data_IF_032991502498
#
_entry.id   IF_032991502498
#
_cell.length_a   1.000
_cell.length_b   1.000
_cell.length_c   1.000
_cell.angle_alpha   90.00
_cell.angle_beta   90.00
_cell.angle_gamma   90.00
#
_symmetry.space_group_name_H-M   'P 1'
#
loop_
_entity.id
_entity.type
_entity.pdbx_description
1 polymer ?
#
# COMPACT_ATOMS: atom_id res chain seq x y z
N UNK A 1 31.08 -23.40 -16.77
CA UNK A 1 31.72 -21.60 -16.08
C UNK A 1 30.42 -21.79 -15.28
N UNK A 2 30.71 -21.46 -13.58
CA UNK A 2 29.69 -21.07 -12.55
C UNK A 2 29.49 -19.50 -13.29
N UNK A 3 27.71 -19.10 -13.16
CA UNK A 3 27.65 -17.97 -13.20
C UNK A 3 27.81 -17.31 -11.73
N UNK A 4 28.27 -16.58 -12.22
CA UNK A 4 28.71 -15.10 -10.67
C UNK A 4 27.26 -14.53 -10.17
N UNK A 5 26.60 -14.91 -9.98
CA UNK A 5 25.00 -14.65 -9.21
C UNK A 5 25.62 -13.78 -7.54
N UNK A 6 25.05 -13.09 -7.61
CA UNK A 6 25.05 -11.99 -6.48
C UNK A 6 23.17 -11.77 -6.16
N UNK A 7 23.14 -12.06 -4.65
CA UNK A 7 21.84 -12.05 -3.99
C UNK A 7 21.75 -11.16 -3.32
N UNK A 8 21.31 -10.52 -3.01
CA UNK A 8 21.22 -8.28 -2.90
C UNK A 8 19.61 -8.55 -1.94
N UNK A 9 20.02 -8.68 -0.19
CA UNK A 9 18.85 -8.33 0.48
C UNK A 9 18.47 -6.58 0.78
N UNK A 10 17.82 -6.15 0.38
CA UNK A 10 17.63 -5.02 0.88
C UNK A 10 16.53 -4.67 1.96
N UNK A 11 16.64 -4.01 3.05
CA UNK A 11 15.95 -3.32 4.23
C UNK A 11 16.17 -1.87 4.26
N UNK A 12 14.79 -1.91 3.73
CA UNK A 12 14.26 -0.83 3.25
C UNK A 12 13.55 0.41 4.22
N UNK A 13 14.03 1.48 4.26
CA UNK A 13 13.44 2.78 5.38
C UNK A 13 13.44 3.89 4.66
N UNK A 14 12.69 5.09 5.00
CA UNK A 14 12.53 6.22 5.00
C UNK A 14 13.90 7.07 4.17
N UNK A 15 14.71 7.25 4.69
CA UNK A 15 16.00 7.76 4.21
C UNK A 15 17.35 7.15 3.64
N UNK A 16 16.78 5.67 4.45
CA UNK A 16 18.55 4.73 3.77
C UNK A 16 17.53 3.65 4.22
N UNK A 17 18.13 2.84 3.02
CA UNK A 17 18.67 1.68 2.90
C UNK A 17 19.81 0.57 3.14
N UNK A 18 19.47 -0.34 3.72
CA UNK A 18 20.49 -1.15 4.25
C UNK A 18 20.66 -2.65 3.20
N UNK A 19 21.92 -2.59 2.45
CA UNK A 19 22.21 -3.58 1.57
C UNK A 19 23.07 -4.75 2.08
N UNK A 20 22.69 -6.08 1.76
CA UNK A 20 23.66 -7.21 1.61
C UNK A 20 23.67 -7.85 0.63
N UNK A 21 24.93 -7.87 0.31
CA UNK A 21 25.48 -8.56 -0.80
C UNK A 21 26.30 -10.43 -0.63
N UNK A 22 25.65 -11.54 -1.36
CA UNK A 22 26.09 -12.70 -1.22
C UNK A 22 26.17 -13.20 -1.94
N UNK A 23 27.19 -14.15 -2.56
CA UNK A 23 27.56 -14.92 -3.62
C UNK A 23 27.28 -16.02 -3.48
N UNK A 24 26.81 -17.12 -4.51
CA UNK A 24 26.62 -18.54 -4.59
C UNK A 24 26.29 -19.19 -3.14
N UNK A 25 27.93 -19.24 -2.94
CA UNK A 25 28.37 -20.22 -1.16
C UNK A 25 27.43 -19.97 -0.13
N UNK A 26 26.92 -18.44 -0.51
CA UNK A 26 26.42 -17.73 0.76
C UNK A 26 27.11 -16.84 1.48
N UNK A 27 28.35 -16.57 1.01
CA UNK A 27 29.04 -15.74 1.76
C UNK A 27 28.81 -13.82 1.70
N UNK A 28 29.05 -13.17 2.48
CA UNK A 28 28.60 -12.23 2.73
C UNK A 28 29.95 -11.33 1.77
N UNK A 29 29.82 -10.72 0.69
CA UNK A 29 30.70 -9.86 -0.24
C UNK A 29 30.82 -8.31 -0.22
N UNK A 30 29.84 -8.09 0.61
CA UNK A 30 29.59 -6.64 0.77
C UNK A 30 28.64 -6.63 1.36
N UNK A 31 28.58 -5.33 2.24
CA UNK A 31 27.38 -4.30 2.56
C UNK A 31 27.47 -3.20 2.42
N UNK A 32 26.59 -2.42 1.74
CA UNK A 32 26.43 -0.75 2.69
C UNK A 32 25.12 -0.66 2.92
N UNK A 33 25.30 1.26 3.43
CA UNK A 33 23.79 2.09 3.56
C UNK A 33 24.12 2.90 2.65
N UNK A 34 23.05 3.37 1.26
CA UNK A 34 22.77 4.13 0.78
C UNK A 34 21.33 4.49 0.79
N UNK A 35 21.47 6.08 0.89
CA UNK A 35 20.50 6.97 0.43
C UNK A 35 19.24 6.10 -0.34
N UNK A 36 17.62 6.34 0.33
CA UNK A 36 16.73 6.09 -0.42
C UNK A 36 16.37 7.55 -1.33
N UNK A 37 17.65 7.18 -2.32
CA UNK A 37 17.27 8.22 -3.69
C UNK A 37 17.73 7.07 -4.68
N UNK A 38 17.48 7.61 -6.12
CA UNK A 38 17.44 6.51 -7.12
C UNK A 38 18.55 6.71 -7.77
N UNK A 39 19.53 7.58 -7.73
CA UNK A 39 20.67 7.78 -8.31
C UNK A 39 21.74 7.11 -7.44
N UNK A 40 21.39 7.35 -5.61
CA UNK A 40 22.57 6.58 -5.14
C UNK A 40 22.22 5.34 -4.94
N UNK A 41 20.91 4.93 -5.44
CA UNK A 41 20.79 3.05 -5.43
C UNK A 41 21.67 2.23 -7.05
N UNK A 42 20.68 3.45 -7.84
CA UNK A 42 21.60 2.80 -8.80
C UNK A 42 23.02 3.16 -9.49
N UNK A 43 23.30 4.28 -8.79
CA UNK A 43 25.23 3.71 -8.34
C UNK A 43 25.57 2.94 -8.19
N UNK A 44 25.00 1.93 -6.88
CA UNK A 44 25.39 1.24 -5.90
C UNK A 44 25.35 -0.20 -7.12
N UNK A 45 24.09 -0.27 -7.85
CA UNK A 45 23.66 -1.25 -8.09
C UNK A 45 25.06 -1.19 -9.62
N UNK A 46 24.83 -0.17 -10.46
CA UNK A 46 25.52 -0.56 -11.64
C UNK A 46 27.15 -0.83 -11.30
N UNK A 47 27.91 -0.77 -9.50
CA UNK A 47 29.54 -0.90 -9.51
C UNK A 47 29.19 -2.55 -9.18
N UNK A 48 28.09 -3.25 -9.01
CA UNK A 48 28.19 -4.68 -8.71
C UNK A 48 28.42 -5.46 -9.98
N UNK A 49 28.89 -6.53 -10.73
CA UNK A 49 29.15 -7.23 -11.39
C UNK A 49 27.91 -8.62 -11.26
N UNK A 50 28.32 -9.08 -12.13
CA UNK A 50 27.53 -10.29 -12.04
C UNK A 50 25.82 -10.34 -12.64
N UNK A 51 25.08 -11.86 -12.23
CA UNK A 51 23.78 -12.03 -12.48
C UNK A 51 23.44 -11.37 -11.30
N UNK A 52 22.72 -10.09 -11.34
CA UNK A 52 21.57 -9.42 -9.61
C UNK A 52 20.98 -9.95 -9.28
N UNK A 53 20.45 -10.80 -8.22
CA UNK A 53 19.20 -10.98 -8.06
C UNK A 53 18.71 -10.05 -6.95
N UNK A 54 17.97 -9.16 -6.78
CA UNK A 54 17.39 -8.21 -5.70
C UNK A 54 16.05 -8.94 -5.27
N UNK A 55 16.05 -8.49 -3.32
CA UNK A 55 14.91 -8.42 -2.57
C UNK A 55 15.14 -7.56 -1.55
N UNK A 56 13.71 -7.63 -1.25
CA UNK A 56 12.90 -6.47 -0.47
C UNK A 56 11.61 -6.73 -0.19
N UNK A 57 11.11 -6.31 0.88
CA UNK A 57 9.51 -6.62 1.93
C UNK A 57 8.80 -5.62 1.16
N UNK A 58 7.62 -6.13 1.70
CA UNK A 58 6.47 -5.13 0.21
C UNK A 58 6.37 -3.86 1.54
N UNK A 59 6.66 -2.65 1.28
CA UNK A 59 5.87 -1.82 2.00
C UNK A 59 5.79 -0.70 1.16
N UNK A 60 5.74 0.63 1.59
CA UNK A 60 5.34 1.81 1.05
C UNK A 60 6.51 2.15 -0.07
N UNK A 61 8.04 1.81 -0.16
CA UNK A 61 8.68 2.30 -1.33
C UNK A 61 8.70 1.13 -2.37
N UNK A 62 7.87 -0.12 -1.86
CA UNK A 62 8.42 -1.24 -2.75
C UNK A 62 7.71 -1.05 -4.24
N UNK A 63 6.69 -0.31 -4.30
CA UNK A 63 6.58 -0.93 -5.83
C UNK A 63 7.10 0.43 -6.61
N UNK A 64 7.75 1.71 -6.02
CA UNK A 64 8.57 2.23 -6.45
C UNK A 64 9.90 1.91 -7.08
N UNK A 65 10.45 1.27 -5.69
CA UNK A 65 11.95 0.73 -5.81
C UNK A 65 12.07 -0.41 -7.25
N UNK A 66 11.07 -1.45 -7.28
CA UNK A 66 10.61 -2.47 -8.24
C UNK A 66 10.57 -1.86 -9.20
N UNK A 67 10.15 -0.91 -9.82
CA UNK A 67 9.94 0.14 -10.94
C UNK A 67 11.61 0.75 -11.05
N UNK A 68 12.30 1.42 -10.74
CA UNK A 68 13.51 1.37 -10.27
C UNK A 68 14.42 0.76 -10.84
N UNK A 69 14.76 -0.73 -10.18
CA UNK A 69 15.57 -1.47 -10.47
C UNK A 69 15.41 -2.78 -11.69
N UNK A 70 13.83 -3.04 -11.69
CA UNK A 70 13.74 -3.89 -12.84
C UNK A 70 14.50 -3.80 -13.90
N UNK A 71 14.91 -2.31 -14.75
CA UNK A 71 15.65 -2.53 -15.33
C UNK A 71 17.14 -2.88 -15.64
N UNK A 72 17.38 -2.91 -14.10
CA UNK A 72 19.25 -3.00 -14.16
C UNK A 72 19.41 -4.41 -13.90
N UNK A 73 18.45 -4.76 -13.17
CA UNK A 73 18.96 -6.16 -12.68
C UNK A 73 18.29 -7.76 -13.20
N UNK A 74 18.99 -8.56 -13.31
CA UNK A 74 18.09 -10.01 -13.55
C UNK A 74 17.34 -10.91 -13.20
N UNK A 75 16.97 -10.11 -11.82
CA UNK A 75 15.87 -11.01 -11.06
C UNK A 75 15.41 -9.69 -9.92
N UNK A 76 14.47 -9.35 -10.01
CA UNK A 76 13.48 -8.43 -8.46
C UNK A 76 12.40 -9.50 -8.01
N UNK A 77 12.73 -9.74 -6.51
CA UNK A 77 11.48 -10.63 -5.83
C UNK A 77 11.35 -9.73 -4.71
N UNK A 78 10.11 -9.18 -4.53
CA UNK A 78 9.62 -8.09 -3.54
C UNK A 78 8.94 -9.17 -2.57
N UNK A 79 9.24 -9.65 -1.39
CA UNK A 79 8.29 -10.52 -0.53
C UNK A 79 7.35 -10.08 0.42
N UNK A 80 6.29 -10.75 1.15
CA UNK A 80 5.71 -10.57 2.21
C UNK A 80 6.55 -10.73 3.58
N UNK A 81 5.93 -9.48 4.35
CA UNK A 81 6.78 -9.30 5.22
C UNK A 81 6.23 -10.43 6.48
N UNK A 82 5.09 -10.91 6.40
CA UNK A 82 4.05 -11.35 7.75
C UNK A 82 4.74 -13.08 7.60
N UNK A 83 4.77 -13.18 6.47
CA UNK A 83 5.38 -15.31 6.30
C UNK A 83 6.41 -14.61 6.43
N UNK A 84 7.48 -14.16 5.90
CA UNK A 84 9.11 -13.99 6.46
C UNK A 84 9.47 -13.74 8.04
N UNK A 85 8.56 -13.28 8.72
CA UNK A 85 8.63 -13.06 10.23
C UNK A 85 8.86 -14.48 11.12
N UNK A 86 7.89 -15.20 10.45
CA UNK A 86 8.55 -17.08 11.34
C UNK A 86 9.85 -17.49 10.26
N UNK A 87 10.28 -16.76 9.77
CA UNK A 87 11.87 -17.12 9.43
C UNK A 87 12.73 -16.27 9.90
N UNK A 88 12.46 -14.55 10.49
CA UNK A 88 13.32 -14.14 10.88
C UNK A 88 13.22 -14.23 12.29
N UNK A 89 13.77 -15.38 12.97
CA UNK A 89 14.36 -15.89 14.62
C UNK A 89 15.30 -15.21 14.66
N UNK A 90 15.76 -14.35 15.92
CA UNK A 90 16.48 -13.88 16.63
C UNK A 90 17.03 -11.66 16.56
N UNK A 91 17.74 -11.06 16.97
CA UNK A 91 17.53 -9.98 17.24
C UNK A 91 17.53 -8.83 16.25
N UNK A 92 16.52 -8.35 16.18
CA UNK A 92 16.51 -7.35 15.03
C UNK A 92 17.35 -6.04 15.26
N UNK A 93 18.11 -6.28 13.67
CA UNK A 93 19.11 -5.41 13.37
C UNK A 93 19.00 -5.04 11.64
N UNK A 94 19.09 -3.94 11.61
CA UNK A 94 18.91 -3.50 10.01
C UNK A 94 19.96 -4.10 9.04
N UNK A 95 21.16 -4.19 9.58
CA UNK A 95 22.32 -5.06 8.46
C UNK A 95 21.94 -6.57 8.98
N UNK A 96 21.09 -7.21 10.23
CA UNK A 96 21.12 -8.30 10.04
C UNK A 96 20.19 -8.93 8.99
N UNK A 97 19.24 -8.08 9.03
CA UNK A 97 17.92 -8.07 8.55
C UNK A 97 18.03 -8.10 6.91
N UNK A 98 19.05 -7.53 6.47
CA UNK A 98 19.57 -7.33 5.10
C UNK A 98 20.21 -8.32 4.69
N UNK A 99 21.16 -9.20 5.69
CA UNK A 99 21.80 -10.39 5.49
C UNK A 99 20.76 -11.43 5.08
N UNK A 100 19.81 -11.91 6.32
CA UNK A 100 18.64 -12.90 6.13
C UNK A 100 17.91 -12.75 4.78
N UNK A 101 17.40 -11.73 4.16
CA UNK A 101 16.73 -11.43 3.15
C UNK A 101 18.00 -12.16 1.91
N UNK A 102 19.15 -11.51 1.89
CA UNK A 102 19.69 -11.96 0.98
C UNK A 102 20.12 -13.41 0.64
N UNK A 103 20.35 -13.93 1.83
CA UNK A 103 20.34 -15.70 2.10
C UNK A 103 18.92 -16.43 2.05
N UNK A 104 17.55 -15.89 2.38
CA UNK A 104 16.73 -16.61 1.75
C UNK A 104 16.18 -16.41 0.49
N UNK A 105 17.02 -15.42 -0.23
CA UNK A 105 16.36 -14.98 -1.56
C UNK A 105 17.72 -16.41 -2.16
N UNK A 106 18.48 -16.71 -2.01
CA UNK A 106 19.65 -17.85 -2.64
C UNK A 106 19.01 -18.92 -2.07
N UNK A 107 18.46 -19.08 -1.10
CA UNK A 107 17.70 -20.72 -1.01
C UNK A 107 16.55 -20.60 -1.65
N UNK A 108 15.50 -19.76 -2.35
CA UNK A 108 14.32 -19.80 -2.74
C UNK A 108 13.29 -19.76 -2.05
N UNK A 109 13.60 -19.29 -0.55
CA UNK A 109 12.37 -19.44 0.53
C UNK A 109 11.81 -18.30 0.78
N UNK A 110 11.94 -17.23 0.12
CA UNK A 110 11.11 -16.31 -0.04
C UNK A 110 9.74 -16.73 -0.76
N UNK A 111 8.15 -16.22 -0.24
CA UNK A 111 7.54 -16.09 -0.85
C UNK A 111 6.99 -14.67 -1.61
N UNK A 112 6.79 -14.62 -2.90
CA UNK A 112 6.50 -13.40 -3.76
C UNK A 112 5.64 -12.83 -3.57
N UNK A 113 5.58 -11.12 -3.67
CA UNK A 113 4.36 -10.67 -3.84
C UNK A 113 4.05 -10.00 -5.12
N UNK A 114 2.93 -9.85 -5.62
CA UNK A 114 2.69 -9.72 -7.14
C UNK A 114 3.02 -8.36 -7.24
N UNK A 115 4.14 -8.09 -8.10
CA UNK A 115 4.16 -6.56 -8.89
C UNK A 115 4.02 -6.82 -10.30
N UNK A 116 2.65 -6.23 -10.94
CA UNK A 116 2.14 -6.68 -12.16
C UNK A 116 2.54 -5.25 -13.08
N UNK A 117 2.49 -5.38 -14.71
CA UNK A 117 2.37 -4.75 -14.68
C UNK A 117 1.70 -3.31 -14.57
N UNK A 118 1.96 -1.70 -15.17
CA UNK A 118 1.90 -0.36 -14.69
C UNK A 118 0.16 -0.65 -14.70
N UNK A 119 -0.62 -1.75 -15.35
CA UNK A 119 -1.96 -1.21 -15.67
C UNK A 119 -2.90 -2.00 -14.51
N UNK A 120 -2.22 -2.92 -14.06
CA UNK A 120 -2.85 -3.56 -12.93
C UNK A 120 -2.76 -2.80 -11.17
N UNK A 121 -1.45 -2.08 -11.47
CA UNK A 121 -1.30 -0.94 -10.78
C UNK A 121 -2.35 0.17 -10.76
N UNK A 122 -2.60 0.48 -11.78
CA UNK A 122 -3.65 1.87 -11.83
C UNK A 122 -5.14 1.50 -11.24
N UNK A 123 -5.48 0.58 -11.28
CA UNK A 123 -6.23 -0.67 -11.43
C UNK A 123 -6.45 -0.27 -9.32
N UNK A 124 -5.65 -1.00 -8.92
CA UNK A 124 -5.30 -1.28 -7.30
C UNK A 124 -5.74 -0.13 -6.76
N UNK A 125 -4.70 1.29 -6.96
CA UNK A 125 -4.90 2.73 -6.61
C UNK A 125 -6.22 3.44 -6.72
N UNK A 126 -6.80 3.14 -7.93
CA UNK A 126 -8.01 3.16 -7.79
C UNK A 126 -9.07 2.39 -6.98
N UNK A 127 -8.90 1.13 -7.08
CA UNK A 127 -9.46 0.25 -6.03
C UNK A 127 -9.56 0.70 -4.62
N UNK A 128 -8.13 0.77 -3.83
CA UNK A 128 -8.07 1.71 -2.60
C UNK A 128 -8.60 2.64 -2.19
N UNK A 129 -8.49 3.53 -3.23
CA UNK A 129 -8.79 4.72 -2.92
C UNK A 129 -10.21 5.11 -2.71
N UNK A 130 -11.24 3.85 -4.23
CA UNK A 130 -12.78 3.92 -3.75
C UNK A 130 -13.02 3.36 -2.63
N UNK A 131 -12.13 2.18 -1.58
CA UNK A 131 -12.19 1.53 -0.52
C UNK A 131 -12.78 2.19 0.14
N UNK A 132 -11.01 3.25 0.43
CA UNK A 132 -10.83 4.17 1.55
C UNK A 132 -11.99 5.54 1.60
N UNK A 133 -12.38 5.87 0.52
CA UNK A 133 -13.64 6.59 0.29
C UNK A 133 -14.80 6.39 0.72
N UNK A 134 -15.20 5.04 0.79
CA UNK A 134 -16.62 4.17 0.93
C UNK A 134 -16.25 3.93 2.72
N UNK A 135 -15.09 3.80 3.22
CA UNK A 135 -14.88 3.55 4.87
C UNK A 135 -14.72 4.71 5.44
N UNK A 136 -14.32 6.20 5.19
CA UNK A 136 -14.36 7.32 5.03
C UNK A 136 -15.70 7.88 5.13
N UNK A 137 -16.69 7.81 4.75
CA UNK A 137 -18.08 8.04 4.54
C UNK A 137 -18.82 7.12 5.69
N UNK A 138 -18.48 5.75 5.62
CA UNK A 138 -19.30 5.05 6.85
C UNK A 138 -19.39 5.73 8.04
N UNK A 139 -17.93 5.82 8.84
CA UNK A 139 -17.26 6.52 9.80
C UNK A 139 -17.90 8.08 10.16
N UNK A 140 -18.11 8.87 8.81
CA UNK A 140 -18.66 9.94 9.03
C UNK A 140 -20.03 9.88 9.05
N UNK A 141 -21.15 8.76 8.26
CA UNK A 141 -22.53 8.93 8.83
C UNK A 141 -22.61 7.98 9.97
N UNK A 142 -21.77 7.72 10.93
CA UNK A 142 -22.06 6.89 11.89
C UNK A 142 -21.55 8.18 13.37
N UNK A 143 -20.60 8.81 12.54
CA UNK A 143 -20.42 9.89 13.75
C UNK A 143 -21.70 11.20 13.60
N UNK A 144 -22.39 11.06 12.70
CA UNK A 144 -23.83 11.88 12.51
C UNK A 144 -24.84 11.19 13.34
N UNK A 145 -24.59 10.17 12.93
CA UNK A 145 -26.36 9.11 13.70
C UNK A 145 -25.92 9.30 15.44
N UNK A 146 -24.33 9.26 15.56
CA UNK A 146 -24.08 8.94 17.14
C UNK A 146 -24.15 10.75 18.10
N UNK A 147 -23.99 11.90 16.74
CA UNK A 147 -24.45 13.25 17.55
C UNK A 147 -25.37 13.10 18.00
N UNK A 148 -26.30 12.42 16.36
CA UNK A 148 -28.29 13.04 17.07
C UNK A 148 -28.43 12.06 18.39
N UNK A 149 -27.82 11.08 18.17
CA UNK A 149 -28.31 10.18 19.62
C UNK A 149 -27.97 10.52 20.81
N UNK A 150 -26.84 11.08 21.01
CA UNK A 150 -26.07 11.74 22.05
C UNK A 150 -27.19 12.95 22.74
N UNK A 151 -28.00 13.47 21.77
CA UNK A 151 -28.82 14.30 22.02
C UNK A 151 -29.79 13.96 22.24
N UNK A 152 -30.52 12.53 22.73
CA UNK A 152 -31.60 12.02 23.03
C UNK A 152 -32.53 12.36 21.36
N UNK A 153 -31.87 12.60 19.99
CA UNK A 153 -32.53 12.75 18.87
C UNK A 153 -32.80 11.50 18.20
N UNK A 154 -33.60 10.73 18.32
CA UNK A 154 -33.66 9.58 17.15
C UNK A 154 -33.59 9.34 16.24
N UNK A 155 -32.57 8.71 15.28
CA UNK A 155 -32.12 8.53 13.66
C UNK A 155 -32.19 7.67 13.48
N UNK A 156 -33.21 7.02 12.59
CA UNK A 156 -33.80 5.31 12.33
C UNK A 156 -33.24 6.04 10.55
N UNK A 157 -33.12 4.40 9.80
CA UNK A 157 -32.97 4.41 8.68
C UNK A 157 -31.44 5.56 7.73
N UNK A 158 -32.23 5.75 6.93
CA UNK A 158 -30.80 6.98 5.66
C UNK A 158 -31.33 8.59 5.66
N UNK A 159 -32.86 9.01 6.06
CA UNK A 159 -33.17 9.88 5.77
C UNK A 159 -32.18 10.73 6.62
N UNK A 160 -31.81 11.02 7.92
CA UNK A 160 -30.66 11.76 7.93
C UNK A 160 -29.23 12.43 7.06
N UNK A 161 -29.33 11.24 6.18
CA UNK A 161 -28.25 11.47 5.55
C UNK A 161 -28.77 12.42 3.65
N UNK A 162 -29.89 12.40 4.27
CA UNK A 162 -30.32 12.99 2.89
C UNK A 162 -30.49 14.15 2.95
N UNK A 163 -30.01 15.10 1.46
CA UNK A 163 -29.69 16.82 1.36
C UNK A 163 -31.28 17.05 1.92
N UNK A 164 -32.33 16.61 0.96
CA UNK A 164 -34.07 17.64 1.12
C UNK A 164 -34.00 17.61 2.69
N UNK A 165 -33.92 16.86 3.70
CA UNK A 165 -34.44 17.12 4.93
C UNK A 165 -33.54 17.06 5.61
N UNK A 166 -32.15 18.16 6.02
CA UNK A 166 -30.97 18.44 6.38
C UNK A 166 -31.00 19.40 6.90
N UNK A 167 -32.17 20.45 6.95
CA UNK A 167 -32.92 21.17 7.86
C UNK A 167 -33.78 21.08 8.51
N UNK A 168 -34.42 19.92 7.99
CA UNK A 168 -34.80 19.47 9.20
C UNK A 168 -34.40 18.98 10.30
N UNK A 169 -33.52 18.11 10.16
CA UNK A 169 -32.51 17.53 11.17
C UNK A 169 -31.55 18.26 12.07
N UNK A 170 -31.29 19.28 11.53
CA UNK A 170 -30.46 20.44 11.78
C UNK A 170 -31.45 21.69 12.94
N UNK A 171 -32.23 21.60 12.57
CA UNK A 171 -33.44 22.57 13.58
C UNK A 171 -33.79 21.49 14.29
N UNK A 172 -33.61 19.89 14.87
CA UNK A 172 -33.73 18.90 15.91
C UNK A 172 -32.50 19.34 16.89
N UNK A 173 -31.78 20.50 16.55
CA UNK A 173 -30.20 20.46 18.05
C UNK A 173 -30.57 21.95 18.07
N UNK A 174 -30.90 21.95 19.05
CA UNK A 174 -30.90 23.57 20.00
C UNK A 174 -29.43 24.05 20.03
N UNK A 175 -28.71 23.41 20.78
CA UNK A 175 -27.39 24.10 21.00
C UNK A 175 -26.47 24.32 19.80
N UNK A 176 -25.86 25.74 19.85
CA UNK A 176 -24.99 26.57 18.45
C UNK A 176 -23.87 25.58 17.84
N UNK A 177 -23.39 25.14 18.85
CA UNK A 177 -22.59 24.62 18.55
C UNK A 177 -22.29 23.00 18.20
N UNK A 178 -23.03 22.15 18.85
CA UNK A 178 -23.87 21.08 18.52
C UNK A 178 -23.82 21.07 17.08
N UNK A 179 -25.25 21.92 16.59
CA UNK A 179 -25.57 21.76 15.81
C UNK A 179 -24.51 22.55 14.18
N UNK A 180 -23.90 23.30 15.03
CA UNK A 180 -22.47 23.49 14.04
C UNK A 180 -21.44 22.44 13.74
N UNK A 181 -21.36 21.62 14.34
CA UNK A 181 -20.50 20.23 14.03
C UNK A 181 -21.42 19.10 13.36
N UNK A 182 -23.01 19.46 13.27
CA UNK A 182 -23.24 18.53 12.54
C UNK A 182 -23.86 19.36 11.15
N UNK A 183 -23.46 20.58 11.01
CA UNK A 183 -23.40 20.91 9.99
C UNK A 183 -21.88 20.51 9.03
N UNK A 184 -20.78 20.91 9.87
CA UNK A 184 -19.32 20.66 9.47
C UNK A 184 -19.30 18.74 8.82
N UNK A 185 -20.14 17.83 9.46
CA UNK A 185 -20.02 16.69 9.49
C UNK A 185 -21.33 16.82 7.97
N UNK A 186 -22.12 17.03 7.43
CA UNK A 186 -23.12 17.09 6.20
C UNK A 186 -21.71 17.56 5.39
N UNK A 187 -21.29 18.63 5.64
CA UNK A 187 -20.30 19.32 4.57
C UNK A 187 -19.27 17.48 4.39
N UNK A 188 -18.88 17.30 5.37
CA UNK A 188 -17.54 16.24 5.03
C UNK A 188 -18.22 15.18 3.87
N UNK A 189 -19.56 14.89 4.42
CA UNK A 189 -20.29 13.42 3.90
C UNK A 189 -20.21 13.69 2.51
N UNK A 190 -21.32 15.33 1.86
CA UNK A 190 -21.15 15.65 0.54
C UNK A 190 -19.83 15.47 -0.09
N UNK A 191 -18.93 16.04 0.65
CA UNK A 191 -17.54 15.96 0.17
C UNK A 191 -17.01 14.53 -0.28
N UNK A 192 -17.43 13.58 0.49
CA UNK A 192 -16.57 12.57 0.15
C UNK A 192 -17.50 11.39 -0.62
N UNK A 193 -19.40 11.72 -0.88
CA UNK A 193 -19.81 11.22 -1.57
C UNK A 193 -19.79 11.22 -2.82
N UNK A 194 -19.36 13.30 -3.38
CA UNK A 194 -18.79 13.63 -4.22
C UNK A 194 -17.77 13.16 -5.18
N UNK A 195 -16.45 12.81 -4.24
CA UNK A 195 -15.51 12.28 -4.89
C UNK A 195 -15.77 11.07 -4.96
N UNK A 196 -16.45 9.78 -4.58
CA UNK A 196 -16.85 8.63 -4.28
C UNK A 196 -17.55 8.39 -6.02
N UNK A 197 -18.42 9.84 -5.87
CA UNK A 197 -19.17 9.74 -7.46
C UNK A 197 -18.56 9.35 -8.75
N UNK A 198 -17.17 10.79 -8.66
CA UNK A 198 -16.45 11.10 -9.71
C UNK A 198 -15.48 10.07 -9.93
N UNK A 199 -14.89 9.30 -8.62
CA UNK A 199 -14.07 7.66 -9.19
C UNK A 199 -14.68 6.49 -8.96
N UNK A 200 -15.86 6.38 -9.09
CA UNK A 200 -16.64 5.15 -9.37
C UNK A 200 -16.58 5.04 -11.42
N UNK A 201 -16.59 6.14 -12.39
CA UNK A 201 -16.57 5.72 -13.57
C UNK A 201 -15.41 5.27 -13.97
N UNK A 202 -14.00 6.09 -13.18
CA UNK A 202 -12.91 5.59 -13.66
C UNK A 202 -12.31 4.61 -13.20
N UNK A 203 -12.62 4.12 -11.87
CA UNK A 203 -12.09 2.44 -11.86
C UNK A 203 -13.22 1.60 -12.45
N UNK A 204 -14.74 1.84 -12.86
CA UNK A 204 -15.21 0.61 -13.91
C UNK A 204 -14.42 0.74 -14.87
N UNK A 205 -14.10 1.79 -16.04
CA UNK A 205 -13.38 2.05 -17.21
C UNK A 205 -11.80 1.14 -16.69
N UNK A 206 -10.98 1.42 -15.88
CA UNK A 206 -10.10 0.82 -15.77
C UNK A 206 -10.10 -0.58 -15.63
N UNK A 207 -10.80 -1.11 -14.96
CA UNK A 207 -11.09 -2.35 -14.34
C UNK A 207 -11.66 -3.22 -15.96
N UNK A 208 -12.17 -2.40 -16.72
CA UNK A 208 -12.36 -3.20 -18.28
C UNK A 208 -11.50 -3.74 -18.86
N UNK A 209 -10.62 -2.82 -19.05
CA UNK A 209 -9.03 -3.08 -19.59
C UNK A 209 -8.87 -4.35 -19.32
N UNK A 210 -8.98 -4.73 -17.82
CA UNK A 210 -8.24 -6.58 -17.42
C UNK A 210 -9.25 -7.70 -17.06
N UNK A 211 -8.75 -8.66 -18.15
CA UNK A 211 -9.38 -9.80 -18.37
C UNK A 211 -9.80 -10.47 -17.13
N UNK A 212 -9.00 -10.23 -16.17
CA UNK A 212 -9.92 -10.88 -14.46
C UNK A 212 -11.19 -10.01 -14.25
N UNK A 213 -11.13 -8.66 -14.12
CA UNK A 213 -12.28 -8.12 -13.74
C UNK A 213 -13.75 -8.75 -14.61
N UNK A 214 -13.84 -9.03 -15.76
CA UNK A 214 -14.49 -10.17 -16.18
C UNK A 214 -15.40 -11.40 -15.55
N UNK A 215 -14.29 -11.95 -15.25
CA UNK A 215 -14.05 -12.97 -14.16
C UNK A 215 -14.86 -12.75 -12.96
N UNK A 216 -14.11 -11.97 -12.06
CA UNK A 216 -14.29 -11.73 -11.24
C UNK A 216 -16.00 -10.92 -10.93
N UNK A 217 -16.60 -10.40 -12.06
CA UNK A 217 -17.95 -10.18 -12.12
C UNK A 217 -18.53 -11.25 -11.75
N UNK A 218 -18.61 -12.77 -12.24
CA UNK A 218 -19.24 -13.66 -12.41
C UNK A 218 -19.09 -14.56 -10.90
N UNK A 219 -18.23 -13.99 -10.06
CA UNK A 219 -18.72 -14.48 -9.06
C UNK A 219 -19.73 -14.04 -8.35
N UNK A 220 -20.73 -14.64 -7.09
CA UNK A 220 -21.95 -14.06 -7.04
C UNK A 220 -21.87 -13.34 -5.08
#
# INVERSE_FOLDING_TARGET
MSRDIKYIGMDVHKEAIVIAVRNTRGHVVMESIVETKANSILQFIHGLQGELQVTWEEGTWAAWLYDLLKPHVHQVLVCDPRRNALLKEGSKNDKVDARKLADLLRRGMLRPVYHGEHGLRTLRELARTYQTLSQDLNRVMNRLKALYRGWGIACGGTQVYAPRYREEWLGKIEPVGVRRRAELLYQQLHGLQALRRTLRPELLAESRKHKAAKLLRQIP
#
